data_IF_284461205915
#
_entry.id   IF_284461205915
#
_cell.length_a   1.000
_cell.length_b   1.000
_cell.length_c   1.000
_cell.angle_alpha   90.00
_cell.angle_beta   90.00
_cell.angle_gamma   90.00
#
_symmetry.space_group_name_H-M   'P 1'
#
loop_
_entity.id
_entity.type
_entity.pdbx_description
1 polymer ?
#
# COMPACT_ATOMS: atom_id res chain seq x y z
N UNK A 1 19.25 13.44 0.78
CA UNK A 1 18.81 13.16 1.85
C UNK A 1 17.42 13.01 2.79
N UNK A 2 17.81 13.25 4.14
CA UNK A 2 16.31 13.09 5.15
C UNK A 2 15.58 14.20 3.62
N UNK A 3 15.93 15.51 3.52
CA UNK A 3 14.90 16.44 3.36
C UNK A 3 14.40 16.02 2.08
N UNK A 4 15.02 15.49 1.00
CA UNK A 4 14.88 14.87 -0.52
C UNK A 4 13.95 13.52 -0.25
N UNK A 5 13.89 12.95 0.90
CA UNK A 5 12.96 11.81 1.08
C UNK A 5 11.51 12.71 2.11
N UNK A 6 11.43 13.60 2.43
CA UNK A 6 10.44 14.39 3.53
C UNK A 6 9.86 15.00 1.69
N UNK A 7 10.42 15.80 1.11
CA UNK A 7 9.72 16.71 -0.40
C UNK A 7 9.09 15.35 -0.82
N UNK A 8 9.63 14.08 -1.21
CA UNK A 8 8.71 12.81 -2.10
C UNK A 8 7.52 12.90 -1.37
N UNK A 9 7.74 12.86 0.41
CA UNK A 9 6.79 12.31 0.98
C UNK A 9 5.51 13.45 0.29
N UNK A 10 5.78 14.37 0.87
CA UNK A 10 5.09 15.83 0.87
C UNK A 10 4.49 16.10 -0.71
N UNK A 11 4.64 15.68 -1.83
CA UNK A 11 4.73 15.94 -3.15
C UNK A 11 3.46 14.89 -3.27
N UNK A 12 3.26 13.51 -2.57
CA UNK A 12 2.39 12.55 -2.62
C UNK A 12 0.87 13.27 -2.30
N UNK A 13 0.11 12.15 -2.66
CA UNK A 13 -1.67 12.50 -1.84
C UNK A 13 -1.46 11.89 -0.38
N UNK A 14 -2.09 12.80 0.28
CA UNK A 14 -2.14 12.15 1.83
C UNK A 14 -2.28 10.58 2.01
N UNK A 15 -1.57 9.61 2.81
CA UNK A 15 -1.84 7.87 3.02
C UNK A 15 -3.67 7.88 3.26
N UNK A 16 -3.72 8.87 4.15
CA UNK A 16 -5.29 8.70 4.52
C UNK A 16 -6.03 8.54 3.50
N UNK A 17 -5.98 9.66 2.58
CA UNK A 17 -6.83 9.98 1.34
C UNK A 17 -6.89 8.50 0.44
N UNK A 18 -5.52 8.19 -0.15
CA UNK A 18 -5.05 6.79 -1.01
C UNK A 18 -6.01 6.12 -0.48
N UNK A 19 -6.41 6.03 1.16
CA UNK A 19 -6.67 4.50 1.53
C UNK A 19 -8.22 4.90 1.36
N UNK A 20 -9.09 6.04 1.55
CA UNK A 20 -10.48 6.16 1.17
C UNK A 20 -10.56 5.82 -0.16
N UNK A 21 -9.68 5.98 -1.26
CA UNK A 21 -9.89 5.85 -2.57
C UNK A 21 -9.76 4.25 -3.69
N UNK A 22 -9.43 3.54 -2.91
CA UNK A 22 -8.80 2.02 -3.15
C UNK A 22 -9.58 1.13 -2.96
N UNK A 23 -9.60 0.81 -3.33
CA UNK A 23 -10.42 -0.78 -3.92
C UNK A 23 -10.28 -2.06 -2.65
N UNK A 24 -9.03 -1.96 -2.66
CA UNK A 24 -8.14 -3.06 -1.79
C UNK A 24 -6.72 -1.98 -1.21
N UNK A 25 -6.04 -2.53 -0.07
CA UNK A 25 -4.95 -2.19 0.59
C UNK A 25 -4.14 -2.76 1.06
N UNK A 26 -3.09 -3.05 0.76
CA UNK A 26 -1.63 -3.79 1.16
C UNK A 26 -1.18 -2.79 2.20
N UNK A 27 -0.98 -3.39 3.31
CA UNK A 27 -0.11 -2.93 4.45
C UNK A 27 1.33 -3.38 3.96
N UNK A 28 2.14 -2.82 4.01
CA UNK A 28 3.55 -3.37 3.79
C UNK A 28 4.79 -2.83 4.78
N UNK A 29 3.89 -2.45 6.08
CA UNK A 29 5.03 -2.37 7.07
C UNK A 29 5.81 -3.03 7.73
N UNK A 30 5.06 -4.06 7.52
CA UNK A 30 5.89 -5.81 8.19
C UNK A 30 6.50 -6.29 7.28
N UNK A 31 6.72 -7.93 7.54
CA UNK A 31 7.40 -8.75 6.52
C UNK A 31 6.62 -8.91 5.14
N UNK A 32 7.64 -9.52 4.49
CA UNK A 32 7.15 -9.39 3.49
C UNK A 32 6.45 -10.93 3.05
N UNK A 33 6.04 -12.14 3.63
CA UNK A 33 5.42 -13.12 4.21
C UNK A 33 4.38 -12.46 4.07
N UNK A 34 3.81 -11.40 5.06
CA UNK A 34 2.44 -10.87 5.81
C UNK A 34 1.93 -9.98 4.40
N UNK A 35 2.69 -9.52 3.43
CA UNK A 35 2.27 -8.46 2.36
C UNK A 35 2.06 -9.13 1.58
N UNK A 36 3.15 -10.67 1.09
CA UNK A 36 2.30 -11.72 0.20
C UNK A 36 1.16 -12.48 0.35
N UNK A 37 0.61 -12.33 1.87
CA UNK A 37 -0.46 -13.36 2.10
C UNK A 37 -1.40 -12.28 1.83
N UNK A 38 -1.65 -10.80 2.28
CA UNK A 38 -2.76 -9.45 1.71
C UNK A 38 -2.68 -9.77 0.52
N UNK A 39 -1.95 -9.97 -0.29
CA UNK A 39 -1.82 -9.95 -2.05
C UNK A 39 -2.50 -11.02 -2.18
N UNK A 40 -2.03 -12.31 -2.15
CA UNK A 40 -3.28 -13.77 -2.67
C UNK A 40 -4.66 -13.88 -1.86
N UNK A 41 -4.29 -12.91 -0.88
CA UNK A 41 -5.96 -13.01 -0.57
C UNK A 41 -6.84 -11.82 -1.55
N UNK A 42 -6.58 -11.03 -1.58
CA UNK A 42 -7.13 -9.77 -2.27
C UNK A 42 -7.41 -10.41 -4.20
N UNK A 43 -5.92 -10.78 -4.42
CA UNK A 43 -6.40 -12.13 -6.04
C UNK A 43 -7.42 -12.82 -5.96
N UNK A 44 -7.48 -13.40 -5.10
CA UNK A 44 -8.59 -14.84 -4.65
C UNK A 44 -10.13 -13.67 -4.45
N UNK A 45 -10.12 -12.76 -3.83
CA UNK A 45 -11.43 -11.92 -3.57
C UNK A 45 -11.73 -11.26 -5.25
N UNK A 46 -10.23 -11.19 -6.49
CA UNK A 46 -11.19 -10.38 -7.13
C UNK A 46 -11.50 -12.11 -8.45
N UNK A 47 -11.47 -13.10 -8.02
CA UNK A 47 -10.51 -13.98 -8.62
C UNK A 47 -9.94 -14.18 -9.99
N UNK A 48 -8.62 -13.65 -9.70
CA UNK A 48 -7.47 -13.50 -10.67
C UNK A 48 -6.72 -14.10 -10.22
N UNK A 49 -6.88 -15.59 -9.24
CA UNK A 49 -6.20 -16.26 -9.54
C UNK A 49 -6.71 -17.54 -9.52
#
# INVERSE_FOLDING_TARGET
SEEEALARIRSQMPLHEKVKKADAVIKNNGTIEETKQQLFQILKEWNAL
#
